data_IF_204055332713
#
_entry.id   IF_204055332713
#
_cell.length_a   1.000
_cell.length_b   1.000
_cell.length_c   1.000
_cell.angle_alpha   90.00
_cell.angle_beta   90.00
_cell.angle_gamma   90.00
#
_symmetry.space_group_name_H-M   'P 1'
#
loop_
_entity.id
_entity.type
_entity.pdbx_description
1 polymer ?
#
# COMPACT_ATOMS: atom_id res chain seq x y z
N UNK A 1 17.46 -1.53 6.37
CA UNK A 1 16.11 -0.63 5.99
C UNK A 1 15.84 -0.44 4.96
N UNK A 2 14.72 -1.21 4.22
CA UNK A 2 14.71 -1.05 2.45
C UNK A 2 13.54 -0.39 2.28
N UNK A 3 14.11 0.92 0.92
CA UNK A 3 12.93 1.38 0.43
C UNK A 3 12.51 0.90 -0.49
N UNK A 4 10.79 0.72 -0.54
CA UNK A 4 9.62 0.11 -1.52
C UNK A 4 9.24 0.77 -2.13
N UNK A 5 9.26 1.18 -3.38
CA UNK A 5 8.28 1.66 -4.17
C UNK A 5 7.39 0.68 -4.84
N UNK A 6 5.88 1.06 -4.88
CA UNK A 6 4.94 0.62 -5.29
C UNK A 6 3.49 0.85 -5.73
N UNK A 7 3.34 0.18 -6.29
CA UNK A 7 2.33 0.38 -7.31
C UNK A 7 1.22 -0.70 -7.29
N UNK A 8 -0.33 0.07 -7.10
CA UNK A 8 -1.14 -0.80 -6.29
C UNK A 8 -2.93 -0.17 -6.59
N UNK A 9 -3.49 -1.43 -7.08
CA UNK A 9 -5.17 -0.69 -6.77
C UNK A 9 -4.75 -1.23 -5.77
N UNK A 10 -6.17 -0.81 -4.68
CA UNK A 10 -7.08 -0.70 -3.57
C UNK A 10 -8.41 -0.88 -4.06
N UNK A 11 -9.27 -2.17 -3.34
CA UNK A 11 -10.72 -2.88 -3.81
C UNK A 11 -11.27 -3.22 -2.49
N UNK A 12 -12.33 -1.97 -2.34
CA UNK A 12 -13.33 -2.41 -1.08
C UNK A 12 -14.14 -3.34 -1.92
N UNK A 13 -13.67 -4.52 -0.94
CA UNK A 13 -15.01 -5.46 -1.20
C UNK A 13 -16.23 -5.42 -0.94
N UNK A 14 -16.50 -4.51 0.02
CA UNK A 14 -17.94 -4.34 0.85
C UNK A 14 -18.52 -3.62 -0.35
N UNK A 15 -18.03 -1.72 -0.54
CA UNK A 15 -18.66 -1.53 -1.72
C UNK A 15 -18.48 -1.69 -3.08
N UNK A 16 -17.76 -2.37 -3.15
CA UNK A 16 -16.90 -2.93 -4.69
C UNK A 16 -17.19 -2.03 -5.54
N UNK A 17 -16.26 -1.67 -5.09
CA UNK A 17 -15.53 -0.71 -6.06
C UNK A 17 -14.06 -0.30 -5.25
N UNK A 18 -13.40 0.66 -6.56
CA UNK A 18 -11.74 0.68 -6.64
C UNK A 18 -11.71 2.06 -5.54
N UNK A 19 -10.61 1.82 -4.88
CA UNK A 19 -10.75 3.39 -3.54
C UNK A 19 -10.04 4.11 -4.13
N UNK A 20 -9.89 5.84 -3.60
CA UNK A 20 -9.29 6.50 -3.87
C UNK A 20 -7.91 6.77 -3.79
N UNK A 21 -7.44 5.55 -2.88
CA UNK A 21 -6.65 5.42 -2.39
C UNK A 21 -5.62 5.01 -3.73
N UNK A 22 -6.15 4.39 -4.93
CA UNK A 22 -5.24 3.57 -5.62
C UNK A 22 -4.12 4.37 -6.45
N UNK A 23 -3.06 4.00 -6.45
CA UNK A 23 -2.17 4.94 -7.81
C UNK A 23 -1.94 4.42 -8.97
N UNK A 24 -2.70 3.21 -8.93
CA UNK A 24 -2.98 2.69 -10.79
C UNK A 24 -4.21 2.40 -11.10
N UNK A 25 -5.04 2.58 -12.14
CA UNK A 25 -5.94 2.83 -13.01
C UNK A 25 -7.21 3.77 -11.67
N UNK A 26 -6.64 4.40 -11.16
CA UNK A 26 -7.52 5.38 -9.70
C UNK A 26 -8.78 5.93 -10.95
N UNK A 27 -10.38 5.60 -10.77
CA UNK A 27 -10.93 6.06 -11.21
C UNK A 27 -11.76 7.52 -10.51
N UNK A 28 -11.12 8.30 -10.08
CA UNK A 28 -11.27 9.50 -9.79
C UNK A 28 -10.93 10.53 -9.99
N UNK A 29 -9.34 10.43 -10.49
CA UNK A 29 -8.25 11.13 -11.18
C UNK A 29 -7.02 10.55 -11.53
N UNK A 30 -6.69 10.94 -12.55
CA UNK A 30 -5.67 10.80 -12.86
C UNK A 30 -4.26 11.02 -12.57
N UNK A 31 -4.33 12.31 -12.01
CA UNK A 31 -3.32 12.77 -10.89
C UNK A 31 -2.84 12.09 -10.35
N UNK A 32 -3.77 11.03 -9.58
CA UNK A 32 -3.66 10.10 -8.54
C UNK A 32 -2.79 8.52 -9.35
N UNK A 33 -2.76 8.64 -10.47
CA UNK A 33 -2.11 7.27 -11.31
C UNK A 33 -0.67 7.96 -11.83
N UNK A 34 -0.29 8.94 -11.42
CA UNK A 34 1.12 9.69 -11.96
C UNK A 34 2.03 8.51 -11.32
N UNK A 35 2.19 8.81 -9.80
CA UNK A 35 3.33 8.43 -9.27
C UNK A 35 3.26 6.90 -8.32
N UNK A 36 4.31 6.23 -8.13
CA UNK A 36 3.93 5.42 -6.79
C UNK A 36 4.30 5.94 -5.60
N UNK A 37 3.47 5.23 -4.45
CA UNK A 37 3.70 5.62 -3.14
C UNK A 37 5.12 4.83 -3.03
N UNK A 38 5.77 5.45 -1.87
CA UNK A 38 7.15 4.79 -1.35
C UNK A 38 6.81 4.22 0.42
N UNK A 39 7.33 3.15 0.66
CA UNK A 39 7.47 3.02 2.30
C UNK A 39 9.02 2.57 2.60
N UNK A 40 9.34 2.76 4.03
CA UNK A 40 10.25 2.52 4.34
C UNK A 40 10.05 0.80 4.99
N UNK A 41 10.65 -0.20 4.35
CA UNK A 41 10.44 -1.36 5.55
C UNK A 41 11.61 -1.98 6.15
N UNK A 42 11.20 -2.47 7.03
CA UNK A 42 12.10 -3.03 8.29
C UNK A 42 11.54 -4.18 9.18
N UNK A 43 12.66 -4.88 9.08
CA UNK A 43 12.95 -6.32 9.70
C UNK A 43 13.29 -6.13 11.00
N UNK A 44 13.12 -7.07 11.26
CA UNK A 44 13.58 -7.05 12.96
C UNK A 44 13.68 -9.13 13.00
N UNK A 45 14.31 -9.85 13.67
CA UNK A 45 14.30 -11.20 14.44
C UNK A 45 12.70 -11.56 14.80
N UNK A 46 11.96 -10.52 15.18
CA UNK A 46 10.44 -10.87 15.94
C UNK A 46 9.31 -10.08 15.19
N UNK A 47 9.73 -8.89 14.12
CA UNK A 47 8.55 -8.37 13.94
C UNK A 47 8.90 -7.56 12.71
N UNK A 48 8.00 -7.17 11.58
CA UNK A 48 8.38 -6.69 10.67
C UNK A 48 7.34 -5.54 9.92
N UNK A 49 7.60 -3.96 9.97
CA UNK A 49 6.71 -2.65 9.93
C UNK A 49 7.24 -2.16 8.63
N UNK A 50 6.46 -1.00 8.12
CA UNK A 50 6.64 -0.17 7.42
C UNK A 50 5.75 1.02 7.46
N UNK A 51 6.58 2.35 7.39
CA UNK A 51 6.18 3.26 6.96
C UNK A 51 6.44 3.69 5.74
N UNK A 52 4.98 4.42 5.19
CA UNK A 52 5.15 5.63 3.90
C UNK A 52 6.24 6.63 3.90
N UNK A 53 6.72 6.79 3.11
CA UNK A 53 7.41 7.96 2.92
C UNK A 53 6.66 9.20 2.49
N UNK A 54 6.51 10.47 3.57
CA UNK A 54 5.51 11.63 3.19
C UNK A 54 6.25 12.82 2.96
N UNK A 55 7.64 12.76 2.81
CA UNK A 55 8.65 14.07 2.81
C UNK A 55 9.07 14.47 1.76
N UNK A 56 8.64 15.80 1.12
CA UNK A 56 8.65 16.07 -0.24
C UNK A 56 10.31 15.40 -1.01
N UNK A 57 10.13 14.23 -1.85
CA UNK A 57 10.72 13.71 -2.84
C UNK A 57 10.04 13.72 -4.39
N UNK A 58 10.66 14.06 -5.61
CA UNK A 58 10.21 13.79 -6.98
C UNK A 58 9.71 12.47 -7.25
N UNK A 59 8.92 12.23 -7.72
CA UNK A 59 8.42 11.45 -7.90
C UNK A 59 7.52 10.10 -7.34
N UNK A 60 7.43 10.46 -5.93
CA UNK A 60 6.65 10.05 -5.26
C UNK A 60 5.38 10.17 -4.77
N UNK A 61 4.07 9.56 -5.06
CA UNK A 61 2.57 9.77 -4.72
C UNK A 61 2.74 9.56 -3.05
N UNK A 62 1.38 9.78 -2.35
CA UNK A 62 0.91 9.81 -1.19
C UNK A 62 -0.61 9.59 -1.07
N UNK A 63 -0.67 8.58 -1.89
CA UNK A 63 -2.25 7.97 -2.22
C UNK A 63 -2.83 7.61 -0.27
N UNK A 64 -1.89 6.57 -0.07
CA UNK A 64 -2.12 5.75 1.05
C UNK A 64 -2.43 7.16 2.27
N UNK A 65 -1.33 7.62 2.45
CA UNK A 65 -1.65 8.69 3.37
C UNK A 65 -2.68 9.69 3.14
N UNK A 66 -2.82 10.47 1.95
CA UNK A 66 -4.07 11.58 1.54
C UNK A 66 -5.37 10.89 1.80
N UNK A 67 -5.12 9.46 2.00
CA UNK A 67 -6.72 8.47 1.95
C UNK A 67 -7.16 8.73 3.40
N UNK A 68 -6.38 7.84 4.01
CA UNK A 68 -6.15 7.48 5.38
C UNK A 68 -5.50 8.47 6.72
N UNK A 69 -5.19 9.37 6.07
CA UNK A 69 -4.25 9.92 7.16
C UNK A 69 -3.28 9.07 8.20
N UNK A 70 -2.52 8.38 7.69
CA UNK A 70 -1.72 7.68 8.23
C UNK A 70 -0.31 6.78 7.21
N UNK A 71 0.64 7.46 8.13
CA UNK A 71 1.94 6.53 7.30
C UNK A 71 1.98 5.43 7.66
N UNK A 72 1.32 4.34 8.63
CA UNK A 72 1.48 3.24 8.82
C UNK A 72 0.88 1.97 7.34
N UNK A 73 2.16 1.52 7.14
CA UNK A 73 2.18 0.65 5.89
C UNK A 73 0.59 -0.35 6.20
N UNK A 74 -0.19 -0.93 5.89
CA UNK A 74 -1.36 -2.20 5.77
C UNK A 74 0.13 -3.18 6.09
N UNK A 75 -0.25 -4.21 7.41
CA UNK A 75 1.18 -4.94 7.98
C UNK A 75 0.45 -6.28 6.91
N UNK A 76 -0.59 -6.48 6.41
CA UNK A 76 -0.79 -7.82 5.26
C UNK A 76 0.19 -7.44 4.21
N UNK A 77 0.63 -6.14 4.11
CA UNK A 77 1.37 -5.90 2.62
C UNK A 77 2.77 -6.41 2.54
N UNK A 78 3.46 -6.05 3.79
CA UNK A 78 4.50 -6.43 4.76
C UNK A 78 4.76 -8.20 4.61
N UNK A 79 3.78 -8.74 4.68
CA UNK A 79 3.54 -10.43 4.64
C UNK A 79 4.69 -11.01 3.19
N UNK A 80 4.13 -10.36 1.96
CA UNK A 80 4.99 -11.96 0.84
C UNK A 80 6.25 -11.02 0.95
N UNK A 81 6.90 -9.73 1.22
CA UNK A 81 8.40 -9.49 1.13
C UNK A 81 9.76 -10.40 1.36
N UNK A 82 8.77 -11.38 2.12
CA UNK A 82 10.14 -12.10 2.41
C UNK A 82 10.12 -13.42 1.25
N UNK A 83 9.12 -13.33 0.55
CA UNK A 83 9.42 -14.21 -0.66
C UNK A 83 9.13 -13.84 -2.19
N UNK A 84 9.38 -12.24 -2.08
CA UNK A 84 9.25 -11.99 -3.61
C UNK A 84 10.51 -10.94 -3.77
N UNK A 85 10.17 -10.88 -4.88
CA UNK A 85 12.02 -9.83 -5.23
C UNK A 85 11.32 -8.60 -6.17
N UNK A 86 12.36 -7.77 -6.17
CA UNK A 86 11.81 -6.31 -7.36
C UNK A 86 11.45 -7.19 -8.45
N UNK A 87 10.32 -6.06 -8.65
CA UNK A 87 9.15 -5.76 -9.77
C UNK A 87 8.33 -7.37 -9.53
N UNK A 88 8.40 -8.05 -8.45
CA UNK A 88 7.12 -8.38 -8.40
C UNK A 88 5.66 -8.17 -8.14
N UNK A 89 4.80 -8.38 -8.64
CA UNK A 89 3.16 -8.67 -8.82
C UNK A 89 2.36 -9.27 -7.29
N UNK A 90 1.94 -9.02 -6.41
CA UNK A 90 1.02 -10.02 -5.55
C UNK A 90 -0.17 -9.27 -5.53
N UNK A 91 -0.68 -10.14 -5.48
CA UNK A 91 -2.33 -9.93 -4.73
C UNK A 91 -2.90 -10.58 -3.84
N UNK A 92 -3.37 -10.01 -3.23
CA UNK A 92 -4.13 -9.86 -1.97
C UNK A 92 -5.50 -9.78 -0.98
N UNK A 93 -5.84 -10.87 -0.43
CA UNK A 93 -6.74 -10.16 0.12
C UNK A 93 -6.53 -9.57 1.93
N UNK A 94 -6.58 -8.38 2.40
CA UNK A 94 -6.05 -8.66 3.76
C UNK A 94 -6.93 -8.31 4.45
N UNK A 95 -7.30 -8.62 6.21
CA UNK A 95 -8.15 -8.81 6.85
C UNK A 95 -8.03 -7.06 7.39
N UNK A 96 -9.35 -7.00 7.56
CA UNK A 96 -9.27 -5.52 9.21
C UNK A 96 -8.28 -5.28 9.48
N UNK A 97 -7.96 -6.30 10.43
CA UNK A 97 -6.76 -6.48 11.57
C UNK A 97 -5.13 -6.05 11.05
N UNK A 98 -5.17 -6.43 9.63
CA UNK A 98 -4.00 -6.10 9.09
C UNK A 98 -3.87 -4.88 8.01
N UNK A 99 -5.19 -4.33 7.76
CA UNK A 99 -5.33 -3.30 7.01
C UNK A 99 -5.30 -1.66 7.47
N UNK A 100 -5.52 -0.90 7.00
CA UNK A 100 -5.57 0.43 7.08
C UNK A 100 -6.02 0.87 8.07
N UNK A 101 -6.30 2.26 8.47
CA UNK A 101 -6.96 2.99 10.11
C UNK A 101 -8.40 2.80 9.42
N UNK A 102 -9.03 2.91 8.06
CA UNK A 102 -10.67 2.96 8.05
C UNK A 102 -10.82 1.13 8.29
N UNK A 103 -10.03 -0.21 7.39
CA UNK A 103 -10.39 -1.06 7.48
C UNK A 103 -10.73 -1.36 8.86
N UNK A 104 -9.53 -1.12 10.17
CA UNK A 104 -9.76 -1.15 10.83
C UNK A 104 -10.88 -1.04 11.96
N UNK A 105 -11.35 0.24 11.55
CA UNK A 105 -12.24 1.01 12.31
C UNK A 105 -14.00 0.27 11.69
N UNK A 106 -14.35 0.24 10.39
CA UNK A 106 -14.88 -0.07 9.37
C UNK A 106 -14.82 -1.96 10.19
N UNK A 107 -14.14 -2.16 10.08
CA UNK A 107 -13.99 -3.92 10.25
C UNK A 107 -14.21 -4.81 8.77
N UNK A 108 -13.70 -4.07 8.08
CA UNK A 108 -13.57 -5.11 6.34
C UNK A 108 -12.28 -4.93 5.98
N UNK A 109 -12.40 -6.19 5.29
CA UNK A 109 -11.53 -6.59 3.87
C UNK A 109 -11.29 -5.49 2.90
N UNK A 110 -10.13 -5.74 2.67
CA UNK A 110 -9.54 -4.88 1.28
C UNK A 110 -8.89 -5.62 0.63
N UNK A 111 -9.37 -5.68 -1.09
CA UNK A 111 -8.36 -6.42 -2.03
C UNK A 111 -7.27 -5.20 -2.48
N UNK A 112 -6.09 -6.07 -2.75
CA UNK A 112 -5.12 -5.31 -3.41
C UNK A 112 -4.15 -6.22 -4.23
N UNK A 113 -4.25 -5.14 -5.86
CA UNK A 113 -3.13 -5.41 -6.62
C UNK A 113 -2.03 -5.25 -6.53
N UNK A 114 -1.35 -5.21 -5.76
CA UNK A 114 0.53 -4.54 -5.83
C UNK A 114 0.89 -5.13 -6.86
N UNK A 115 1.54 -4.41 -8.13
CA UNK A 115 2.04 -4.83 -9.36
C UNK A 115 3.68 -4.27 -9.57
N UNK A 116 4.00 -3.86 -8.67
CA UNK A 116 5.76 -3.35 -8.76
C UNK A 116 6.04 -3.00 -7.34
N UNK A 117 6.38 -3.86 -6.80
CA UNK A 117 7.32 -3.62 -5.41
C UNK A 117 8.54 -3.41 -6.06
N UNK A 118 9.35 -2.26 -6.12
CA UNK A 118 10.65 -1.69 -6.40
C UNK A 118 11.43 -1.75 -5.73
N UNK A 119 12.35 -2.70 -4.45
CA UNK A 119 12.83 -2.56 -3.92
C UNK A 119 14.48 -2.12 -4.06
N UNK A 120 14.67 -1.39 -3.50
CA UNK A 120 16.05 -0.20 -3.55
C UNK A 120 16.84 -0.62 -2.40
#
# INVERSE_FOLDING_TARGET
RDEILVRFIEYDIIAKDTTGASNVLNPYSESYNIYPDAFYYTVSSSSSYGQFIINEGAGIGYNMYSSYTSTAVPSGWLIPLQYVRSGARVKLIVPSKMGHSEAQQSVYPYFYDIRKFQIN
#
